data_IF_513648024928
#
_entry.id   IF_513648024928
#
_cell.length_a   1.000
_cell.length_b   1.000
_cell.length_c   1.000
_cell.angle_alpha   90.00
_cell.angle_beta   90.00
_cell.angle_gamma   90.00
#
_symmetry.space_group_name_H-M   'P 1'
#
loop_
_entity.id
_entity.type
_entity.pdbx_description
1 polymer ?
#
# COMPACT_ATOMS: atom_id res chain seq x y z
N UNK A 1 63.99 -38.91 30.96
CA UNK A 1 63.99 -38.34 32.21
C UNK A 1 62.91 -37.24 32.18
N UNK A 2 62.15 -37.43 33.09
CA UNK A 2 61.01 -36.53 33.76
C UNK A 2 60.37 -35.77 33.14
N UNK A 3 58.99 -35.94 32.99
CA UNK A 3 57.93 -34.61 32.76
C UNK A 3 58.25 -33.98 34.40
N UNK A 4 57.14 -33.33 34.55
CA UNK A 4 55.77 -33.16 34.93
C UNK A 4 55.49 -31.52 34.20
N UNK A 5 53.93 -31.77 34.05
CA UNK A 5 52.75 -30.52 34.88
C UNK A 5 52.25 -29.77 33.94
N UNK A 6 50.96 -29.86 33.37
CA UNK A 6 49.62 -29.40 33.85
C UNK A 6 49.68 -27.53 34.57
N UNK A 7 48.72 -26.70 33.51
CA UNK A 7 48.04 -25.71 34.25
C UNK A 7 46.59 -25.53 33.46
N UNK A 8 45.87 -25.83 33.78
CA UNK A 8 44.25 -25.57 33.76
C UNK A 8 43.82 -24.17 32.86
N UNK A 9 43.40 -24.58 32.01
CA UNK A 9 42.50 -23.78 31.27
C UNK A 9 41.72 -22.55 32.04
N UNK A 10 41.84 -21.40 31.94
CA UNK A 10 40.33 -20.61 32.68
C UNK A 10 39.73 -20.29 31.21
N UNK A 11 38.05 -20.82 31.28
CA UNK A 11 37.14 -20.77 30.97
C UNK A 11 36.83 -19.11 30.81
N UNK A 12 36.85 -18.25 30.35
CA UNK A 12 36.52 -16.79 29.89
C UNK A 12 35.01 -17.11 29.42
N UNK A 13 33.80 -17.26 30.53
CA UNK A 13 31.96 -17.22 29.61
C UNK A 13 32.24 -16.06 29.34
N UNK A 14 32.35 -15.30 28.29
CA UNK A 14 31.54 -13.86 27.99
C UNK A 14 30.19 -14.21 28.28
N UNK A 15 29.70 -13.80 29.32
CA UNK A 15 28.61 -13.01 29.49
C UNK A 15 28.00 -12.23 28.54
N UNK A 16 27.23 -12.75 27.88
CA UNK A 16 26.04 -11.95 26.92
C UNK A 16 25.33 -10.87 28.12
N UNK A 17 25.89 -9.86 27.77
CA UNK A 17 25.33 -8.95 28.33
C UNK A 17 23.92 -8.30 28.17
N UNK A 18 22.58 -8.97 29.01
CA UNK A 18 21.31 -8.71 28.65
C UNK A 18 21.40 -7.19 28.13
N UNK A 19 21.16 -6.77 27.27
CA UNK A 19 20.75 -4.91 26.70
C UNK A 19 19.23 -4.87 27.14
N UNK A 20 18.21 -5.29 28.00
CA UNK A 20 17.11 -5.79 28.58
C UNK A 20 17.00 -4.50 29.92
N UNK A 21 17.51 -3.92 30.04
CA UNK A 21 17.43 -2.61 30.95
C UNK A 21 15.93 -1.98 30.72
N UNK A 22 15.13 -2.19 31.47
CA UNK A 22 13.30 -1.49 31.45
C UNK A 22 13.83 0.26 31.52
N UNK A 23 13.47 1.00 30.40
CA UNK A 23 13.70 2.44 30.06
C UNK A 23 12.15 2.64 30.31
N UNK A 24 12.24 3.83 30.88
CA UNK A 24 11.03 5.00 31.34
C UNK A 24 11.35 6.05 30.44
N UNK A 25 9.98 6.96 29.90
CA UNK A 25 10.28 8.23 28.76
C UNK A 25 8.91 8.73 29.54
N UNK A 26 8.87 10.63 29.80
CA UNK A 26 7.57 10.69 29.30
C UNK A 26 7.51 12.24 28.74
N UNK A 27 6.65 11.74 27.61
CA UNK A 27 6.41 12.36 26.28
C UNK A 27 5.22 13.94 26.97
N UNK A 28 5.88 15.45 26.81
CA UNK A 28 4.20 15.77 27.01
C UNK A 28 4.08 16.53 25.52
N UNK A 29 2.96 17.15 25.19
CA UNK A 29 2.18 17.49 23.77
C UNK A 29 1.49 18.85 24.36
N UNK A 30 2.45 20.04 23.92
CA UNK A 30 1.28 21.56 24.17
C UNK A 30 0.20 21.33 23.96
N UNK A 31 -0.30 21.04 23.17
CA UNK A 31 -2.14 21.21 22.51
C UNK A 31 -2.68 19.96 23.14
N UNK A 32 -3.25 20.27 24.09
CA UNK A 32 -4.35 19.45 24.87
C UNK A 32 -5.84 18.63 23.56
N UNK A 33 -5.69 19.59 22.72
CA UNK A 33 -6.94 19.11 21.77
C UNK A 33 -6.15 18.20 20.62
N UNK A 34 -4.82 18.81 20.21
CA UNK A 34 -3.77 17.39 19.38
C UNK A 34 -3.56 16.27 20.02
N UNK A 35 -3.26 16.36 21.37
CA UNK A 35 -2.66 15.22 22.04
C UNK A 35 -4.36 14.35 22.31
N UNK A 36 -5.40 14.94 22.40
CA UNK A 36 -6.25 13.90 22.00
C UNK A 36 -6.91 13.64 21.33
N UNK A 37 -6.94 13.94 20.21
CA UNK A 37 -6.52 13.44 18.81
C UNK A 37 -5.37 12.52 18.45
N UNK A 38 -3.91 12.75 18.98
CA UNK A 38 -3.00 11.72 19.04
C UNK A 38 -3.24 10.50 19.60
N UNK A 39 -3.83 10.41 20.75
CA UNK A 39 -4.24 9.05 21.19
C UNK A 39 -5.53 8.64 21.33
N UNK A 40 -6.50 8.91 20.40
CA UNK A 40 -7.70 8.74 19.69
C UNK A 40 -8.90 8.67 21.09
N UNK A 41 -9.71 8.18 20.38
CA UNK A 41 -11.06 7.91 21.31
C UNK A 41 -10.37 6.65 22.07
N UNK A 42 -10.81 6.78 23.21
CA UNK A 42 -10.43 6.01 24.18
C UNK A 42 -9.13 5.58 24.46
N UNK A 43 -7.90 6.61 24.08
CA UNK A 43 -6.59 6.09 23.91
C UNK A 43 -6.16 4.30 23.19
N UNK A 44 -7.51 4.66 21.78
CA UNK A 44 -6.95 3.54 20.90
C UNK A 44 -5.64 3.31 19.94
N UNK A 45 -5.29 4.90 19.93
CA UNK A 45 -3.79 4.92 19.44
C UNK A 45 -2.98 4.44 20.18
N UNK A 46 -3.07 4.78 21.20
CA UNK A 46 -1.68 4.60 22.25
C UNK A 46 -1.80 2.83 22.70
N UNK A 47 -3.04 1.82 22.52
CA UNK A 47 -3.36 0.63 23.14
C UNK A 47 -2.21 0.06 21.79
N UNK A 48 -2.57 0.57 20.38
CA UNK A 48 -2.17 -0.21 19.18
C UNK A 48 -0.55 -0.20 19.50
N UNK A 49 0.26 1.11 19.59
CA UNK A 49 1.27 1.53 19.87
C UNK A 49 2.03 0.35 20.79
N UNK A 50 1.08 0.23 22.09
CA UNK A 50 1.88 -0.68 23.09
C UNK A 50 1.66 -2.21 23.00
N UNK A 51 0.31 -2.36 21.91
CA UNK A 51 0.70 -3.93 20.69
C UNK A 51 1.73 -4.12 20.25
N UNK A 52 1.72 -3.77 19.50
CA UNK A 52 2.92 -3.54 18.31
C UNK A 52 4.17 -3.49 18.52
N UNK A 53 4.73 -2.61 19.41
CA UNK A 53 6.31 -1.86 19.96
C UNK A 53 6.59 -2.96 21.12
N UNK A 54 5.29 -3.36 21.58
CA UNK A 54 5.84 -4.01 23.24
C UNK A 54 6.07 -3.17 24.19
N UNK A 55 5.81 -1.57 24.57
CA UNK A 55 5.37 -1.05 25.68
C UNK A 55 4.44 -0.85 26.50
N UNK A 56 4.45 -0.12 27.23
CA UNK A 56 3.44 0.39 28.03
C UNK A 56 3.07 1.88 28.31
N UNK A 57 1.92 2.39 27.75
CA UNK A 57 1.98 3.57 27.79
C UNK A 57 0.54 4.52 28.48
N UNK A 58 0.96 4.70 29.55
CA UNK A 58 0.39 5.81 30.53
C UNK A 58 0.02 6.93 30.05
N UNK A 59 -1.07 7.17 29.73
CA UNK A 59 -1.67 8.70 29.57
C UNK A 59 -2.07 9.24 31.11
N UNK A 60 -1.72 10.15 30.97
CA UNK A 60 -2.54 11.44 31.70
C UNK A 60 -2.40 13.04 31.22
N UNK A 61 -3.58 13.48 30.97
CA UNK A 61 -3.57 14.85 30.29
C UNK A 61 -3.11 14.94 28.83
N UNK A 62 -2.04 15.44 28.88
CA UNK A 62 -1.15 15.95 27.38
C UNK A 62 -0.04 15.02 27.55
N UNK A 63 0.26 14.16 29.06
CA UNK A 63 1.40 13.64 28.63
C UNK A 63 1.20 12.15 28.59
N UNK A 64 2.29 11.66 28.02
CA UNK A 64 2.43 9.54 28.21
C UNK A 64 3.35 9.43 28.45
N UNK A 65 3.44 8.65 29.15
CA UNK A 65 4.76 7.92 30.02
C UNK A 65 4.90 6.44 29.19
N UNK A 66 5.77 5.79 28.69
CA UNK A 66 6.42 5.04 27.85
C UNK A 66 7.53 4.31 28.74
N UNK A 67 7.13 2.83 28.93
CA UNK A 67 7.70 2.06 29.62
C UNK A 67 8.14 0.95 28.88
N UNK A 68 9.46 0.40 28.94
CA UNK A 68 9.78 -0.79 27.57
C UNK A 68 11.39 -1.10 27.80
N UNK A 69 11.22 -2.11 26.77
CA UNK A 69 12.76 -1.82 26.32
C UNK A 69 13.07 -1.34 25.62
N UNK A 70 14.43 -0.46 25.73
CA UNK A 70 14.13 0.84 25.09
C UNK A 70 14.67 0.89 23.48
N UNK A 71 14.23 -0.09 22.85
CA UNK A 71 14.18 0.25 21.75
C UNK A 71 12.76 -0.02 21.48
N UNK A 72 12.08 -0.62 21.96
CA UNK A 72 10.66 -0.29 21.75
C UNK A 72 9.99 0.97 22.38
N UNK A 73 10.66 1.56 23.59
CA UNK A 73 10.34 3.23 23.61
C UNK A 73 10.66 3.89 22.59
N UNK A 74 11.65 3.83 22.27
CA UNK A 74 12.61 4.66 21.16
C UNK A 74 11.80 4.74 20.08
N UNK A 75 11.06 3.79 19.18
CA UNK A 75 10.29 3.46 18.38
C UNK A 75 8.97 4.02 19.01
N UNK A 76 7.92 3.88 19.97
CA UNK A 76 7.04 4.54 20.23
C UNK A 76 7.55 5.73 20.15
N UNK A 77 8.15 6.77 21.14
CA UNK A 77 8.82 8.04 20.91
C UNK A 77 8.37 8.42 19.37
N UNK A 78 9.35 8.26 18.56
CA UNK A 78 9.20 8.64 17.22
C UNK A 78 7.97 8.44 16.79
N UNK A 79 6.61 7.09 16.75
CA UNK A 79 5.73 7.36 16.17
C UNK A 79 4.72 8.41 16.81
N UNK A 80 4.88 8.79 18.44
CA UNK A 80 4.33 9.52 18.76
C UNK A 80 4.47 10.99 18.06
N UNK A 81 5.48 11.37 18.21
CA UNK A 81 6.24 12.50 17.66
C UNK A 81 5.90 13.09 16.22
N UNK A 82 5.73 11.86 15.15
CA UNK A 82 5.81 12.21 14.15
C UNK A 82 4.43 12.65 13.94
N UNK A 83 3.71 11.69 14.33
CA UNK A 83 1.99 11.39 14.29
C UNK A 83 1.41 12.95 14.45
N UNK A 84 2.09 13.80 16.05
CA UNK A 84 2.01 14.93 16.70
C UNK A 84 2.24 16.13 15.77
N UNK A 85 3.37 15.84 14.92
CA UNK A 85 3.74 17.09 14.02
C UNK A 85 2.84 16.98 12.75
N UNK A 86 2.45 15.96 11.89
CA UNK A 86 1.45 15.58 11.11
C UNK A 86 0.00 16.26 11.51
N UNK A 87 -0.48 16.39 12.88
CA UNK A 87 -1.64 16.95 13.47
C UNK A 87 -1.37 18.52 13.89
N UNK A 88 -0.04 19.15 13.80
CA UNK A 88 0.24 20.21 13.98
C UNK A 88 0.09 20.98 12.68
N UNK A 89 0.35 20.40 11.43
CA UNK A 89 -0.05 20.76 10.32
C UNK A 89 -1.43 21.13 9.84
N UNK A 90 -2.09 20.08 10.59
CA UNK A 90 -3.28 20.73 10.50
C UNK A 90 -4.17 19.49 9.79
N UNK A 91 -2.93 18.03 9.49
CA UNK A 91 -3.64 16.99 8.83
C UNK A 91 -4.37 16.03 9.91
N UNK A 92 -5.66 15.49 9.37
CA UNK A 92 -6.45 14.65 10.10
C UNK A 92 -5.63 13.05 10.14
N UNK A 93 -5.87 12.64 11.53
CA UNK A 93 -5.00 11.47 11.62
C UNK A 93 -6.21 10.16 11.42
N UNK A 94 -6.15 9.36 10.55
CA UNK A 94 -7.12 7.82 10.52
C UNK A 94 -5.94 6.45 11.23
N UNK A 95 -6.76 5.48 11.79
CA UNK A 95 -5.97 4.26 12.29
C UNK A 95 -4.84 4.00 12.01
N UNK A 96 -5.28 4.03 10.14
CA UNK A 96 -4.50 3.38 9.16
C UNK A 96 -3.10 4.14 9.03
N UNK A 97 -3.09 5.38 9.52
CA UNK A 97 -1.67 6.20 9.79
C UNK A 97 -0.71 5.76 10.66
N UNK A 98 -1.81 6.09 11.98
CA UNK A 98 -1.04 5.13 12.85
C UNK A 98 -0.29 3.69 12.90
N UNK A 99 -1.08 2.84 12.15
CA UNK A 99 -0.24 1.74 11.55
C UNK A 99 0.77 1.87 10.91
N UNK A 100 0.67 2.74 9.50
CA UNK A 100 2.00 2.95 8.93
C UNK A 100 2.99 3.43 9.87
N UNK A 101 3.45 4.53 10.65
CA UNK A 101 4.16 4.96 11.38
C UNK A 101 4.98 4.29 12.26
N UNK A 102 3.78 3.08 12.89
CA UNK A 102 4.60 1.85 13.63
C UNK A 102 5.16 0.90 12.74
N UNK A 103 5.07 0.68 11.66
CA UNK A 103 5.53 0.21 10.22
C UNK A 103 6.72 0.17 10.15
N UNK A 104 7.01 1.45 9.56
CA UNK A 104 8.11 2.49 9.63
C UNK A 104 9.05 2.13 10.54
N UNK A 105 8.48 2.73 12.03
CA UNK A 105 9.22 2.32 13.07
C UNK A 105 10.29 1.30 13.04
N UNK A 106 9.48 0.29 13.05
CA UNK A 106 9.58 -1.36 13.14
C UNK A 106 10.97 -1.40 11.69
N UNK A 107 10.84 -0.61 10.82
CA UNK A 107 11.39 -1.27 9.48
C UNK A 107 12.56 -0.23 9.33
N UNK A 108 13.04 0.56 10.31
CA UNK A 108 13.85 1.63 10.37
C UNK A 108 14.98 1.05 11.57
N UNK A 109 14.92 0.00 11.39
CA UNK A 109 15.41 -1.25 12.65
C UNK A 109 15.84 -0.58 14.15
N UNK A 110 16.82 -1.13 15.13
CA UNK A 110 17.14 -1.03 16.00
C UNK A 110 17.81 1.15 16.02
N UNK A 111 17.85 1.75 17.03
CA UNK A 111 18.88 2.73 17.09
C UNK A 111 20.32 2.50 16.77
N UNK A 112 20.44 1.36 17.38
CA UNK A 112 22.25 1.11 16.91
C UNK A 112 22.76 0.38 15.21
N UNK A 113 21.14 0.29 14.57
CA UNK A 113 21.59 -0.07 13.51
C UNK A 113 21.08 1.78 12.29
N UNK A 114 20.91 2.24 13.42
CA UNK A 114 20.27 4.27 12.50
C UNK A 114 21.80 4.67 11.77
N UNK A 115 21.89 4.77 10.21
CA UNK A 115 22.76 5.52 9.95
C UNK A 115 21.93 6.64 9.65
N UNK A 116 22.10 7.93 9.69
CA UNK A 116 21.46 9.15 9.58
C UNK A 116 21.47 9.90 7.93
N UNK A 117 22.55 9.11 7.02
CA UNK A 117 22.58 9.24 5.89
C UNK A 117 21.29 7.90 5.12
N UNK A 118 21.08 7.18 5.60
CA UNK A 118 20.23 6.12 5.03
C UNK A 118 18.61 6.43 5.76
N UNK A 119 18.34 7.36 6.84
CA UNK A 119 17.47 6.97 7.70
C UNK A 119 16.24 8.03 7.18
N UNK A 120 15.02 7.95 6.57
CA UNK A 120 14.16 8.52 6.26
C UNK A 120 13.36 8.84 7.43
N UNK A 121 12.79 9.96 7.40
CA UNK A 121 12.08 10.93 8.71
C UNK A 121 10.73 10.07 8.18
N UNK A 122 10.17 10.07 7.17
CA UNK A 122 9.03 9.48 7.03
C UNK A 122 8.79 8.92 5.40
N UNK A 123 8.02 7.91 5.34
CA UNK A 123 7.26 8.18 3.68
C UNK A 123 6.98 8.54 3.33
N UNK A 124 7.28 8.78 1.77
CA UNK A 124 6.65 9.57 0.68
C UNK A 124 5.01 9.40 0.37
N UNK A 125 5.13 10.96 0.43
CA UNK A 125 3.48 10.98 -0.06
C UNK A 125 2.95 11.94 -1.02
N UNK A 126 1.75 11.81 -1.18
CA UNK A 126 1.31 12.54 -2.37
C UNK A 126 0.70 13.31 -2.21
N UNK A 127 0.81 14.69 -2.26
CA UNK A 127 -0.17 16.08 -1.66
C UNK A 127 -1.22 16.47 -2.79
N UNK A 128 -2.31 15.98 -2.54
CA UNK A 128 -3.43 16.30 -3.03
C UNK A 128 -4.16 18.07 -2.83
N UNK A 129 -4.62 18.61 -3.51
CA UNK A 129 -5.76 19.57 -2.94
C UNK A 129 -6.97 19.37 -1.80
N UNK A 130 -7.04 17.78 -2.03
CA UNK A 130 -8.52 17.79 -0.92
C UNK A 130 -7.43 17.35 0.51
N UNK A 131 -6.45 16.41 0.11
CA UNK A 131 -5.66 15.70 1.34
C UNK A 131 -4.35 15.28 0.88
N UNK A 132 -3.42 15.16 2.11
CA UNK A 132 -2.58 14.01 1.48
C UNK A 132 -2.87 12.80 1.58
N UNK A 133 -1.94 11.92 0.74
CA UNK A 133 -1.84 10.87 0.70
C UNK A 133 -0.57 9.75 0.85
N UNK A 134 -0.88 9.46 2.32
CA UNK A 134 0.94 8.78 2.39
C UNK A 134 1.15 7.52 2.17
N UNK A 135 2.13 7.09 2.20
CA UNK A 135 2.38 5.38 1.95
C UNK A 135 2.51 4.69 3.49
N UNK A 136 1.85 3.69 3.64
CA UNK A 136 1.53 3.27 4.70
C UNK A 136 2.64 1.79 4.90
N UNK A 137 3.30 1.35 3.78
CA UNK A 137 4.03 0.03 3.99
C UNK A 137 5.21 0.30 3.16
N UNK A 138 6.75 -0.04 3.26
CA UNK A 138 7.77 0.56 2.49
C UNK A 138 7.21 -0.31 0.90
N UNK A 139 6.22 -0.98 0.56
CA UNK A 139 6.29 -1.17 -0.67
C UNK A 139 5.32 -0.02 -1.62
N UNK A 140 4.34 0.59 -0.76
CA UNK A 140 3.32 1.56 -0.70
C UNK A 140 4.95 2.79 -1.13
N UNK A 141 5.63 2.99 -0.46
CA UNK A 141 6.58 4.06 -0.31
C UNK A 141 7.64 3.77 -1.91
N UNK A 142 7.84 2.42 -2.01
CA UNK A 142 8.62 2.20 -2.90
C UNK A 142 7.97 2.73 -4.39
N UNK A 143 6.67 2.24 -4.03
CA UNK A 143 5.83 2.35 -5.44
C UNK A 143 5.38 3.61 -5.96
N UNK A 144 5.30 4.66 -4.83
CA UNK A 144 5.09 6.31 -5.35
C UNK A 144 6.71 7.09 -5.91
N UNK A 145 7.27 6.13 -4.88
CA UNK A 145 8.87 6.79 -6.27
C UNK A 145 8.97 6.17 -7.45
N UNK A 146 8.34 5.06 -7.77
CA UNK A 146 8.39 4.48 -8.85
C UNK A 146 7.64 5.42 -9.84
N UNK A 147 6.46 5.34 -9.39
CA UNK A 147 5.11 6.43 -10.19
C UNK A 147 6.10 7.95 -10.24
N UNK A 148 6.76 7.98 -9.59
CA UNK A 148 7.64 9.51 -9.82
C UNK A 148 8.88 9.97 -10.88
N UNK A 149 9.15 8.35 -10.87
CA UNK A 149 10.51 8.51 -11.53
C UNK A 149 10.41 8.00 -13.16
N UNK A 150 9.41 6.76 -13.43
CA UNK A 150 9.32 5.79 -14.30
C UNK A 150 7.92 6.41 -15.06
N UNK A 151 8.44 6.36 -16.59
CA UNK A 151 7.37 6.28 -17.12
C UNK A 151 6.16 5.46 -17.50
N UNK A 152 6.73 4.34 -17.20
CA UNK A 152 5.59 3.14 -16.93
C UNK A 152 5.96 2.32 -15.60
N UNK A 153 5.15 1.90 -14.70
CA UNK A 153 4.73 1.35 -13.85
C UNK A 153 3.75 -0.13 -13.61
N UNK A 154 4.80 -0.85 -13.18
CA UNK A 154 3.68 -2.28 -12.88
C UNK A 154 3.45 -2.20 -11.39
N UNK A 155 2.33 -1.88 -10.94
CA UNK A 155 2.01 -2.36 -9.13
C UNK A 155 1.16 -3.75 -9.22
N UNK A 156 2.23 -5.04 -8.49
CA UNK A 156 1.38 -5.92 -8.63
C UNK A 156 1.42 -6.50 -7.38
N UNK A 157 0.47 -7.72 -6.84
CA UNK A 157 0.59 -8.37 -5.91
C UNK A 157 -1.12 -8.50 -5.53
N UNK A 158 -1.26 -8.27 -4.16
CA UNK A 158 -3.17 -8.96 -3.13
C UNK A 158 -3.69 -8.22 -3.65
N UNK A 159 -5.09 -8.09 -3.34
CA UNK A 159 -6.05 -7.27 -3.63
C UNK A 159 -5.95 -6.50 -1.71
N UNK A 160 -6.06 -5.47 -1.99
CA UNK A 160 -6.32 -4.88 -0.71
C UNK A 160 -4.85 -3.89 -0.14
N UNK A 161 -3.98 -3.71 -0.81
CA UNK A 161 -2.85 -3.54 -1.06
C UNK A 161 -2.47 -1.73 -1.53
N UNK A 162 -3.74 -1.17 -1.65
CA UNK A 162 -3.38 -0.27 -2.47
C UNK A 162 -2.65 0.42 -3.39
N UNK A 163 -2.69 -0.48 -4.41
CA UNK A 163 -2.19 -0.13 -5.77
C UNK A 163 -2.63 0.65 -6.88
N UNK A 164 -4.01 0.20 -6.71
CA UNK A 164 -5.25 1.52 -7.49
C UNK A 164 -5.31 2.60 -7.26
N UNK A 165 -5.69 2.68 -5.78
CA UNK A 165 -5.80 4.06 -5.34
C UNK A 165 -4.63 4.53 -5.24
N UNK A 166 -3.51 4.49 -5.22
CA UNK A 166 -1.96 5.08 -5.13
C UNK A 166 -1.81 5.62 -6.41
N UNK A 167 -2.28 4.88 -7.73
CA UNK A 167 -2.47 5.07 -9.00
C UNK A 167 -3.37 5.93 -9.19
N UNK A 168 -4.20 5.99 -8.94
CA UNK A 168 -4.85 7.42 -9.24
C UNK A 168 -4.96 8.66 -8.25
N UNK A 169 -4.40 8.55 -7.04
CA UNK A 169 -3.75 9.25 -5.91
C UNK A 169 -2.42 10.03 -6.89
N UNK A 170 -1.94 9.53 -7.81
CA UNK A 170 -0.94 10.09 -8.43
C UNK A 170 -1.11 10.62 -9.80
N UNK A 171 -2.41 9.80 -9.95
CA UNK A 171 -3.03 11.20 -11.60
C UNK A 171 -3.14 12.06 -11.35
N UNK A 172 -4.10 12.00 -10.33
CA UNK A 172 -5.28 13.35 -9.66
C UNK A 172 -3.83 14.45 -9.61
N UNK A 173 -2.65 13.99 -8.68
CA UNK A 173 -1.18 14.97 -8.37
C UNK A 173 -1.18 15.41 -9.56
N UNK A 174 -0.67 14.79 -10.73
CA UNK A 174 -0.54 15.41 -11.92
C UNK A 174 -1.01 16.48 -12.67
N UNK A 175 -2.68 15.50 -12.89
CA UNK A 175 -3.61 16.54 -13.16
C UNK A 175 -4.02 17.55 -12.45
N UNK A 176 -3.86 17.92 -10.97
CA UNK A 176 -4.10 19.36 -10.44
C UNK A 176 -2.71 20.36 -10.85
N UNK A 177 -1.70 19.50 -10.78
CA UNK A 177 -0.29 20.56 -11.17
C UNK A 177 -0.43 20.70 -12.47
N UNK A 178 -1.14 20.11 -13.47
CA UNK A 178 -1.43 20.88 -15.00
C UNK A 178 0.07 19.91 -15.77
N UNK A 179 0.62 18.97 -14.99
CA UNK A 179 1.60 18.00 -15.51
C UNK A 179 1.14 17.22 -16.98
N UNK A 180 -0.02 17.08 -16.75
CA UNK A 180 -0.95 16.23 -18.02
C UNK A 180 -2.18 16.90 -17.95
N UNK A 181 -2.78 16.64 -19.30
CA UNK A 181 -4.23 17.34 -19.45
C UNK A 181 -5.22 16.60 -19.28
N UNK A 182 -4.60 15.21 -19.27
CA UNK A 182 -5.99 13.76 -18.96
C UNK A 182 -5.48 13.11 -18.33
N UNK A 183 -6.50 12.37 -17.67
CA UNK A 183 -6.71 10.61 -16.66
C UNK A 183 -7.10 10.05 -17.50
N UNK A 184 -6.68 9.01 -17.99
CA UNK A 184 -7.36 8.18 -18.70
C UNK A 184 -7.17 6.57 -17.63
N UNK A 185 -8.29 6.43 -17.47
CA UNK A 185 -9.02 5.10 -16.45
C UNK A 185 -9.55 3.86 -17.17
N UNK A 186 -8.40 2.75 -17.46
CA UNK A 186 -9.11 1.32 -17.99
C UNK A 186 -9.04 0.16 -17.25
N UNK A 187 -10.22 -0.67 -17.85
CA UNK A 187 -10.21 -1.73 -16.85
C UNK A 187 -10.25 -3.00 -17.82
N UNK A 188 -10.03 -4.21 -17.88
CA UNK A 188 -10.55 -5.10 -18.77
C UNK A 188 -11.93 -5.58 -18.44
N UNK A 189 -13.10 -5.46 -19.86
CA UNK A 189 -14.07 -5.90 -19.34
C UNK A 189 -13.98 -7.72 -19.17
N UNK A 190 -13.71 -8.32 -17.75
CA UNK A 190 -14.05 -9.96 -18.27
C UNK A 190 -15.31 -10.36 -17.37
N UNK A 191 -15.85 -10.79 -18.56
CA UNK A 191 -17.27 -11.57 -18.00
C UNK A 191 -16.50 -13.02 -16.67
N UNK A 192 -17.05 -12.68 -15.74
CA UNK A 192 -17.40 -13.00 -14.31
C UNK A 192 -18.50 -13.65 -14.54
N UNK A 193 -18.38 -14.88 -15.17
CA UNK A 193 -19.42 -16.15 -15.61
C UNK A 193 -20.74 -15.67 -16.27
N UNK A 194 -20.97 -14.38 -16.25
CA UNK A 194 -22.38 -14.03 -17.28
C UNK A 194 -21.53 -13.17 -18.52
N UNK A 195 -22.18 -13.58 -19.63
CA UNK A 195 -21.50 -12.30 -20.70
C UNK A 195 -22.66 -11.76 -20.65
N UNK A 196 -21.51 -10.97 -20.82
CA UNK A 196 -21.74 -9.14 -21.68
C UNK A 196 -22.93 -9.05 -22.16
N UNK A 197 -23.66 -9.74 -23.09
CA UNK A 197 -24.33 -9.76 -23.78
C UNK A 197 -25.62 -10.01 -23.09
N UNK A 198 -26.28 -10.68 -22.13
CA UNK A 198 -27.42 -10.57 -21.22
C UNK A 198 -27.65 -9.32 -20.87
N UNK A 199 -26.94 -8.68 -20.06
CA UNK A 199 -27.64 -7.30 -19.79
C UNK A 199 -27.87 -6.32 -20.88
N UNK A 200 -29.63 -6.19 -19.86
CA UNK A 200 -29.80 -4.67 -20.79
C UNK A 200 -29.49 -3.15 -20.63
N UNK A 201 -29.55 -2.85 -21.62
CA UNK A 201 -28.53 -0.91 -21.87
C UNK A 201 -27.43 -1.02 -23.25
N UNK A 202 -26.92 -0.08 -23.03
CA UNK A 202 -25.68 0.16 -24.37
C UNK A 202 -24.64 -0.76 -23.62
N UNK A 203 -23.18 -0.56 -24.19
CA UNK A 203 -22.10 -0.80 -23.87
C UNK A 203 -21.77 -0.02 -22.49
N UNK A 204 -21.72 1.15 -22.50
CA UNK A 204 -21.12 1.75 -21.40
C UNK A 204 -22.20 1.22 -19.79
N UNK A 205 -23.51 1.37 -19.84
CA UNK A 205 -24.30 0.85 -18.88
C UNK A 205 -24.06 -0.31 -18.48
N UNK A 206 -23.71 -1.57 -19.40
CA UNK A 206 -22.85 -2.95 -19.32
C UNK A 206 -21.27 -3.00 -18.20
N UNK A 207 -20.59 -1.82 -18.57
CA UNK A 207 -19.33 -1.86 -18.08
C UNK A 207 -19.57 -0.80 -16.94
N UNK A 208 -20.40 -0.32 -16.45
CA UNK A 208 -20.40 0.92 -15.31
C UNK A 208 -19.96 0.19 -13.87
N UNK A 209 -20.83 -0.69 -13.64
CA UNK A 209 -20.56 -1.28 -12.53
C UNK A 209 -19.22 -2.02 -12.28
N UNK A 210 -19.02 -2.36 -13.63
CA UNK A 210 -16.37 -3.07 -13.12
C UNK A 210 -15.88 -1.38 -13.13
N UNK A 211 -16.60 -0.56 -13.04
CA UNK A 211 -15.88 0.82 -13.10
C UNK A 211 -15.91 1.46 -12.34
N UNK A 212 -16.81 1.58 -10.62
CA UNK A 212 -17.22 1.76 -9.64
C UNK A 212 -16.11 2.18 -8.68
N UNK A 213 -15.51 0.86 -8.34
CA UNK A 213 -13.86 1.24 -7.40
C UNK A 213 -12.65 2.59 -7.90
N UNK A 214 -12.98 2.93 -9.58
CA UNK A 214 -11.88 3.59 -10.14
C UNK A 214 -13.21 5.22 -9.94
N UNK A 215 -14.24 5.34 -9.94
CA UNK A 215 -14.60 6.35 -9.60
C UNK A 215 -15.11 6.81 -8.38
N UNK A 216 -15.13 5.62 -7.18
CA UNK A 216 -14.76 5.79 -5.78
C UNK A 216 -13.47 6.09 -5.28
N UNK A 217 -12.34 5.64 -5.50
CA UNK A 217 -11.03 6.47 -5.67
C UNK A 217 -11.25 7.88 -5.89
N UNK A 218 -11.93 8.30 -7.25
CA UNK A 218 -11.67 10.05 -7.51
C UNK A 218 -12.51 10.74 -6.93
N UNK A 219 -13.48 10.14 -6.48
CA UNK A 219 -14.60 10.94 -5.37
C UNK A 219 -13.63 11.42 -4.10
N UNK A 220 -12.88 10.33 -3.83
CA UNK A 220 -12.64 10.42 -2.65
C UNK A 220 -10.92 10.96 -2.69
N UNK A 221 -10.63 11.22 -3.52
CA UNK A 221 -9.42 12.12 -3.82
C UNK A 221 -9.47 13.06 -4.18
N UNK A 222 -10.67 13.98 -5.08
CA UNK A 222 -11.34 15.00 -5.44
C UNK A 222 -12.29 15.91 -5.30
N UNK A 223 -12.18 16.78 -5.25
CA UNK A 223 -13.96 17.59 -5.09
C UNK A 223 -14.94 16.94 -6.36
N UNK A 224 -15.96 16.54 -5.70
CA UNK A 224 -17.10 15.29 -6.68
C UNK A 224 -16.91 16.17 -7.51
N UNK A 225 -17.72 17.66 -7.70
CA UNK A 225 -17.68 19.07 -8.41
C UNK A 225 -16.66 18.94 -10.14
N UNK A 226 -15.29 19.05 -9.48
CA UNK A 226 -14.40 18.37 -10.26
C UNK A 226 -14.40 17.56 -11.10
N UNK A 227 -14.59 16.18 -10.38
CA UNK A 227 -14.44 14.85 -10.97
C UNK A 227 -15.96 15.34 -11.88
N UNK A 228 -17.10 15.07 -11.50
CA UNK A 228 -17.82 15.52 -12.62
C UNK A 228 -17.88 16.45 -14.14
N UNK A 229 -17.05 17.96 -13.39
CA UNK A 229 -16.73 18.46 -15.03
C UNK A 229 -16.04 17.88 -15.55
N UNK A 230 -14.45 17.13 -15.34
CA UNK A 230 -13.84 16.64 -15.93
C UNK A 230 -14.32 15.35 -16.60
N UNK A 231 -14.68 15.00 -16.28
CA UNK A 231 -16.20 13.95 -17.16
C UNK A 231 -16.67 13.82 -18.27
N UNK A 232 -17.55 15.24 -17.69
CA UNK A 232 -18.34 15.59 -18.49
C UNK A 232 -17.49 16.23 -20.38
N UNK A 233 -15.82 17.23 -19.36
CA UNK A 233 -15.10 17.90 -20.66
C UNK A 233 -14.11 16.99 -21.13
N UNK A 234 -13.83 15.39 -20.94
CA UNK A 234 -13.19 14.54 -21.29
C UNK A 234 -11.67 14.91 -21.07
N UNK A 235 -11.37 15.63 -19.71
CA UNK A 235 -9.96 15.47 -19.36
C UNK A 235 -9.96 14.49 -18.38
N UNK A 236 -10.91 13.46 -17.80
CA UNK A 236 -11.22 12.51 -17.23
C UNK A 236 -11.78 11.40 -18.18
N UNK A 237 -11.36 10.25 -18.47
CA UNK A 237 -12.03 9.46 -19.35
C UNK A 237 -11.85 8.06 -18.78
N UNK A 238 -13.15 7.19 -18.35
CA UNK A 238 -12.94 6.45 -17.57
C UNK A 238 -14.02 5.19 -18.69
N UNK A 239 -12.90 4.84 -19.34
CA UNK A 239 -13.18 3.21 -20.40
C UNK A 239 -13.00 1.74 -20.18
N UNK A 240 -13.82 0.96 -21.39
CA UNK A 240 -13.10 -0.43 -21.42
C UNK A 240 -11.84 -0.11 -21.80
N UNK A 241 -10.52 -1.30 -21.78
CA UNK A 241 -9.75 -0.95 -22.63
C UNK A 241 -9.91 -1.92 -24.08
N UNK A 242 -10.94 -2.23 -24.71
CA UNK A 242 -10.74 -2.29 -26.09
C UNK A 242 -11.14 -1.01 -26.93
N UNK A 243 -11.30 0.09 -25.97
CA UNK A 243 -11.41 1.43 -26.71
C UNK A 243 -10.44 2.18 -26.58
N UNK A 244 -8.84 1.82 -26.18
CA UNK A 244 -7.43 2.10 -26.33
C UNK A 244 -7.41 1.73 -27.41
N UNK A 245 -7.82 0.78 -28.45
CA UNK A 245 -7.35 0.31 -29.66
C UNK A 245 -7.29 1.54 -30.44
N UNK A 246 -5.68 1.71 -31.22
CA UNK A 246 -6.07 2.41 -32.37
C UNK A 246 -5.36 4.15 -32.10
N UNK A 247 -5.76 4.15 -30.76
CA UNK A 247 -5.18 5.39 -29.99
C UNK A 247 -3.38 5.96 -29.69
N UNK A 248 -3.22 6.77 -30.11
CA UNK A 248 -2.10 6.84 -29.19
C UNK A 248 -2.61 8.20 -27.73
N UNK A 249 -2.07 7.90 -26.95
CA UNK A 249 -2.59 8.94 -25.53
C UNK A 249 -1.25 9.63 -25.09
N UNK A 250 -1.42 10.91 -25.39
CA UNK A 250 -0.41 11.56 -25.38
C UNK A 250 -0.98 12.36 -23.89
N UNK A 251 0.10 13.54 -23.57
CA UNK A 251 -0.53 14.67 -22.43
C UNK A 251 -1.31 13.49 -21.08
N UNK A 252 -0.97 12.33 -21.01
CA UNK A 252 -1.97 11.70 -20.05
C UNK A 252 -1.51 11.00 -19.07
N UNK A 253 -2.11 10.63 -18.06
CA UNK A 253 -1.78 9.61 -16.98
C UNK A 253 -2.97 8.65 -17.37
N UNK A 254 -1.99 7.39 -17.53
CA UNK A 254 -3.00 6.30 -18.04
C UNK A 254 -2.69 5.03 -17.23
N UNK A 255 -3.78 5.06 -16.53
CA UNK A 255 -4.13 3.58 -15.79
C UNK A 255 -4.80 2.41 -16.29
N UNK A 256 -4.54 0.99 -16.25
CA UNK A 256 -5.05 -0.26 -16.43
C UNK A 256 -5.27 -0.71 -15.21
N UNK A 257 -5.75 -1.03 -14.53
CA UNK A 257 -6.37 -1.81 -13.88
C UNK A 257 -6.96 -3.19 -13.87
N UNK A 258 -6.99 -4.31 -12.51
CA UNK A 258 -6.95 -6.01 -13.05
C UNK A 258 -6.71 -6.04 -14.14
N UNK A 259 -4.91 -5.82 -14.40
CA UNK A 259 -4.71 -6.00 -15.61
C UNK A 259 -4.31 -7.64 -15.52
N UNK A 260 -4.30 -8.36 -14.62
CA UNK A 260 -4.48 -9.92 -14.51
C UNK A 260 -5.12 -10.69 -15.45
N UNK A 261 -6.44 -10.03 -16.01
CA UNK A 261 -7.18 -10.22 -16.95
C UNK A 261 -7.37 -9.63 -18.35
N UNK A 262 -6.10 -9.18 -18.36
CA UNK A 262 -5.74 -9.09 -20.15
C UNK A 262 -5.23 -9.92 -20.67
N UNK A 263 -5.55 -10.77 -21.68
CA UNK A 263 -4.81 -11.44 -22.65
C UNK A 263 -2.97 -10.89 -23.04
N UNK A 264 -2.08 -11.75 -23.27
CA UNK A 264 -1.09 -11.09 -24.18
C UNK A 264 -1.07 -9.91 -24.88
N UNK A 265 -2.22 -10.43 -26.23
CA UNK A 265 -2.56 -9.56 -27.26
C UNK A 265 -3.18 -8.15 -26.72
N UNK A 266 -4.19 -7.83 -25.59
CA UNK A 266 -4.32 -6.86 -24.93
C UNK A 266 -3.46 -5.98 -24.67
N UNK A 267 -2.56 -6.61 -23.64
CA UNK A 267 -1.49 -6.11 -22.97
C UNK A 267 -0.50 -5.79 -23.97
N UNK A 268 -0.22 -5.73 -24.80
CA UNK A 268 0.77 -5.39 -26.09
C UNK A 268 -0.06 -4.36 -26.42
N UNK A 269 -1.19 -4.64 -26.89
CA UNK A 269 -1.76 -3.06 -27.55
C UNK A 269 -2.14 -2.23 -27.07
N UNK A 270 -2.32 -2.40 -25.36
CA UNK A 270 -2.60 -1.16 -24.19
C UNK A 270 -1.17 -0.45 -24.29
N UNK A 271 0.05 -1.47 -24.11
CA UNK A 271 1.68 -0.81 -23.40
C UNK A 271 1.86 0.08 -24.83
N UNK A 272 1.45 -0.19 -26.32
CA UNK A 272 2.25 0.44 -27.10
C UNK A 272 1.42 1.63 -27.31
N UNK A 273 0.26 1.99 -26.74
CA UNK A 273 -0.44 3.36 -26.79
C UNK A 273 0.17 4.74 -26.15
N UNK A 274 1.52 4.04 -25.47
CA UNK A 274 2.01 5.58 -24.46
C UNK A 274 2.60 6.32 -25.55
N UNK A 275 2.03 7.56 -25.85
CA UNK A 275 2.59 8.80 -26.23
C UNK A 275 3.30 9.65 -25.74
N UNK A 276 3.70 10.53 -26.38
CA UNK A 276 4.66 11.82 -25.19
C UNK A 276 3.83 12.40 -24.10
N UNK A 277 5.41 13.03 -23.43
CA UNK A 277 4.63 13.11 -22.11
C UNK A 277 3.56 12.42 -21.35
N UNK A 278 3.41 11.01 -21.17
CA UNK A 278 2.64 10.66 -20.83
C UNK A 278 3.02 9.43 -19.58
N UNK A 279 2.21 9.26 -18.88
CA UNK A 279 2.67 7.89 -17.51
C UNK A 279 1.32 6.88 -17.44
N UNK A 280 2.11 5.73 -17.63
CA UNK A 280 1.40 4.79 -18.18
C UNK A 280 1.89 3.76 -16.11
N UNK A 281 0.43 3.56 -15.95
CA UNK A 281 0.40 2.60 -15.00
C UNK A 281 -0.61 1.32 -14.75
N UNK A 282 0.63 0.15 -14.97
CA UNK A 282 -0.90 -1.11 -14.75
C UNK A 282 -0.71 -1.84 -13.11
N UNK A 283 -1.84 -1.68 -13.04
CA UNK A 283 -1.95 -2.63 -11.25
C UNK A 283 -2.81 -3.83 -11.77
N UNK A 284 -2.37 -5.01 -10.36
CA UNK A 284 -3.38 -5.88 -11.19
C UNK A 284 -3.04 -7.38 -9.75
N UNK A 285 -3.27 -8.41 -9.62
CA UNK A 285 -3.09 -9.30 -8.92
C UNK A 285 -3.09 -10.60 -9.65
N UNK A 286 -1.65 -10.74 -9.64
CA UNK A 286 -1.04 -12.43 -10.49
C UNK A 286 -1.93 -13.79 -9.82
N UNK A 287 -2.06 -13.64 -8.58
CA UNK A 287 -3.15 -14.99 -8.53
C UNK A 287 -4.80 -15.18 -8.45
N UNK A 288 -5.03 -13.64 -9.23
CA UNK A 288 -6.11 -13.42 -9.18
C UNK A 288 -6.56 -13.20 -10.77
N UNK A 289 -6.56 -14.77 -11.32
CA UNK A 289 -6.36 -14.71 -12.76
C UNK A 289 -8.09 -15.28 -13.36
N UNK A 290 -8.89 -14.26 -14.20
CA UNK A 290 -10.84 -15.08 -14.44
C UNK A 290 -10.01 -15.12 -15.69
N UNK A 291 -9.22 -15.27 -16.53
CA UNK A 291 -9.61 -15.44 -17.77
C UNK A 291 -9.45 -17.14 -18.38
N UNK A 292 -10.13 -17.46 -19.55
CA UNK A 292 -10.62 -18.69 -19.51
C UNK A 292 -9.52 -19.53 -19.83
N UNK A 293 -9.69 -20.90 -19.17
CA UNK A 293 -8.47 -21.90 -19.11
C UNK A 293 -7.60 -22.01 -20.62
N UNK A 294 -6.53 -22.19 -20.13
CA UNK A 294 -5.29 -22.18 -21.27
C UNK A 294 -5.08 -20.80 -21.75
N UNK A 295 -5.89 -19.85 -21.28
CA UNK A 295 -4.95 -18.05 -21.58
C UNK A 295 -3.91 -17.73 -20.58
N UNK A 296 -2.96 -17.01 -21.42
CA UNK A 296 -1.78 -16.45 -20.72
C UNK A 296 -2.41 -15.23 -20.34
N UNK A 297 -1.99 -14.85 -18.91
CA UNK A 297 -2.52 -13.99 -18.17
C UNK A 297 -1.10 -12.34 -18.88
N UNK A 298 -1.65 -11.70 -19.73
CA UNK A 298 -0.98 -10.57 -20.26
C UNK A 298 -0.04 -9.68 -19.03
N UNK A 299 -0.47 -9.30 -17.92
CA UNK A 299 0.07 -9.05 -16.73
C UNK A 299 1.39 -9.78 -16.15
N UNK A 300 1.18 -10.69 -16.34
CA UNK A 300 2.07 -12.00 -16.27
C UNK A 300 3.89 -11.86 -17.01
N UNK A 301 3.06 -12.32 -18.21
CA UNK A 301 3.90 -12.64 -19.44
C UNK A 301 4.48 -10.78 -19.51
N UNK A 302 3.49 -9.80 -19.64
CA UNK A 302 4.53 -8.72 -19.43
C UNK A 302 5.27 -8.09 -18.47
N UNK A 303 5.09 -8.42 -17.40
CA UNK A 303 6.56 -8.24 -16.00
C UNK A 303 7.73 -9.21 -16.57
N UNK A 304 7.55 -10.24 -16.97
CA UNK A 304 8.25 -11.27 -17.06
C UNK A 304 9.71 -10.60 -18.19
N UNK A 305 8.60 -10.40 -19.22
CA UNK A 305 9.36 -10.07 -20.48
C UNK A 305 10.14 -7.90 -20.45
N UNK A 306 9.63 -7.41 -19.70
CA UNK A 306 10.24 -6.21 -19.24
C UNK A 306 10.82 -5.73 -18.29
N UNK A 307 10.93 -7.19 -17.49
CA UNK A 307 11.48 -6.87 -16.50
C UNK A 307 13.05 -5.93 -15.97
N UNK A 308 13.74 -6.20 -17.20
CA UNK A 308 15.30 -5.27 -17.73
C UNK A 308 15.60 -4.46 -18.32
N UNK A 309 13.72 -4.24 -18.74
CA UNK A 309 13.31 -2.60 -19.77
C UNK A 309 14.23 -1.46 -19.08
N UNK A 310 14.94 -0.77 -19.46
CA UNK A 310 15.51 0.92 -18.18
C UNK A 310 13.95 1.66 -18.65
N UNK A 311 14.02 2.55 -17.79
CA UNK A 311 12.43 3.30 -18.08
C UNK A 311 11.47 2.63 -17.29
N UNK A 312 10.67 1.45 -17.09
CA UNK A 312 10.10 0.67 -16.26
C UNK A 312 10.37 0.43 -14.83
N UNK A 313 9.14 0.85 -14.19
CA UNK A 313 9.41 0.40 -12.72
C UNK A 313 8.42 -1.19 -12.59
N UNK A 314 8.77 -1.86 -11.56
CA UNK A 314 7.99 -2.88 -11.04
C UNK A 314 7.99 -2.96 -9.87
N UNK A 315 6.74 -2.76 -9.14
CA UNK A 315 6.43 -3.15 -7.52
C UNK A 315 6.25 -4.40 -7.25
N UNK A 316 6.26 -5.33 -6.56
CA UNK A 316 5.52 -6.37 -6.04
C UNK A 316 5.28 -6.07 -4.68
N UNK A 317 4.07 -6.01 -4.27
CA UNK A 317 2.92 -6.50 -3.09
C UNK A 317 3.21 -7.50 -2.94
N UNK A 318 3.31 -7.10 -1.40
CA UNK A 318 2.83 -9.22 -0.72
C UNK A 318 1.83 -8.99 0.54
N UNK A 319 0.99 -10.25 1.38
CA UNK A 319 0.76 -10.72 1.88
C UNK A 319 0.32 -9.31 3.20
N UNK A 320 1.80 -9.19 3.60
CA UNK A 320 2.17 -8.43 4.29
C UNK A 320 1.92 -6.58 4.19
N UNK A 321 1.86 -6.46 3.01
CA UNK A 321 1.47 -5.05 2.66
C UNK A 321 -0.35 -4.36 2.44
N UNK A 322 -0.63 -5.56 2.86
CA UNK A 322 -2.20 -5.18 3.14
C UNK A 322 -2.57 -4.62 4.24
N UNK A 323 -3.46 -3.93 4.13
CA UNK A 323 -3.58 -2.41 4.70
C UNK A 323 -5.65 -2.84 4.54
N UNK A 324 -5.99 -3.57 5.32
CA UNK A 324 -7.58 -3.98 6.13
C UNK A 324 -7.47 -3.81 7.74
N UNK A 325 -9.34 -3.39 7.28
CA UNK A 325 -9.41 -3.23 8.97
C UNK A 325 -8.82 -5.16 9.68
N UNK A 326 -8.96 -4.62 11.30
CA UNK A 326 -8.45 -5.90 11.70
C UNK A 326 -9.36 -7.04 11.62
N UNK A 327 -10.77 -6.84 11.89
CA UNK A 327 -11.60 -7.75 11.49
C UNK A 327 -11.84 -8.69 10.14
N UNK A 328 -11.62 -7.75 9.35
CA UNK A 328 -11.06 -8.15 7.64
C UNK A 328 -10.49 -9.30 7.41
N UNK A 329 -9.40 -8.65 8.41
CA UNK A 329 -7.75 -10.16 8.29
C UNK A 329 -8.45 -11.15 8.81
N UNK A 330 -8.96 -10.90 9.78
CA UNK A 330 -8.99 -11.83 10.48
C UNK A 330 -10.62 -13.10 9.86
N UNK A 331 -11.37 -12.23 9.24
CA UNK A 331 -12.56 -13.30 8.52
C UNK A 331 -11.58 -13.99 7.25
N UNK A 332 -10.67 -13.13 6.64
CA UNK A 332 -9.94 -13.70 4.98
C UNK A 332 -9.11 -14.66 6.02
N UNK A 333 -8.43 -14.80 7.10
CA UNK A 333 -7.70 -15.76 7.69
C UNK A 333 -8.46 -17.38 8.03
N UNK A 334 -9.50 -16.69 8.54
CA UNK A 334 -10.83 -18.01 8.83
C UNK A 334 -10.79 -18.72 7.63
N UNK A 335 -11.08 -18.29 6.63
CA UNK A 335 -11.76 -18.91 5.36
C UNK A 335 -10.76 -19.47 4.74
N UNK A 336 -9.22 -18.89 4.69
CA UNK A 336 -7.66 -19.72 4.19
C UNK A 336 -7.65 -20.60 5.16
N UNK A 337 -8.30 -20.51 6.21
CA UNK A 337 -7.70 -22.02 7.26
C UNK A 337 -8.66 -22.87 7.00
N UNK A 338 -10.14 -22.68 6.73
CA UNK A 338 -11.10 -23.09 6.56
C UNK A 338 -10.92 -24.77 4.51
N UNK A 339 -10.35 -23.53 4.21
CA UNK A 339 -10.32 -24.01 2.79
C UNK A 339 -8.83 -24.81 2.69
N UNK A 340 -7.88 -24.89 3.96
CA UNK A 340 -6.77 -25.76 3.92
C UNK A 340 -7.29 -27.10 4.31
N UNK A 341 -8.59 -26.94 5.18
CA UNK A 341 -8.68 -28.30 5.48
C UNK A 341 -9.16 -29.30 5.06
N UNK A 342 -8.81 -30.46 4.70
CA UNK A 342 -9.00 -31.40 3.45
C UNK A 342 -10.54 -32.15 3.92
N UNK A 343 -11.43 -32.06 3.12
CA UNK A 343 -12.77 -32.72 3.12
C UNK A 343 -12.49 -33.69 3.87
N UNK A 344 -12.83 -34.28 5.42
CA UNK A 344 -12.72 -35.00 5.80
C UNK A 344 -13.96 -36.30 5.37
N UNK A 345 -13.79 -37.11 4.78
CA UNK A 345 -14.29 -38.40 4.20
C UNK A 345 -15.92 -38.47 4.79
N UNK A 346 -16.55 -38.69 3.89
CA UNK A 346 -18.34 -39.16 4.55
C UNK A 346 -17.65 -40.33 4.35
N UNK A 347 -17.82 -40.60 5.60
CA UNK A 347 -17.94 -42.47 5.79
C UNK A 347 -19.45 -42.92 5.58
N UNK A 348 -19.71 -43.55 4.32
CA UNK A 348 -20.87 -43.95 4.19
C UNK A 348 -20.77 -45.41 4.92
N UNK A 349 -21.31 -45.22 5.74
CA UNK A 349 -21.73 -46.53 6.51
C UNK A 349 -22.94 -46.79 5.74
N UNK A 350 -22.93 -48.20 5.11
CA UNK A 350 -24.06 -49.30 4.59
C UNK A 350 -25.00 -49.33 5.73
#
# INVERSE_FOLDING_TARGET
MRSPRSDSGSLVSSSATSDNAATQIVLAFDDNRLASLLFGQYGQNLALIERRLGVVAEQRGNHVTLAGSRDGVERSRRVLEGLYEQLRRGDELVSGDVEGAIRLAIAQGSLFDYDPATARPSFEEINLRKRAVRARTAAQDAYIRALRRHALVFGTGPAGTGKTWLAVAHAVQLFERKEVDRIILSRPAVEAGERLGFLPGDMREKVDPYLRPIYDALYDLMDPRIVERALQTGEIEIAPLAFMRGRTLSNAVIILDEAQNTTTMQMKMFLTRLGENSRMIVTGDPSQVDLPPGQTSGLAEATRLLRNVEGIGHIVYTAEDVVRHELVARIVDAYDKAALKPARGRDIKE
#
